data_IF_243629654455
#
_entry.id   IF_243629654455
#
_cell.length_a   1.000
_cell.length_b   1.000
_cell.length_c   1.000
_cell.angle_alpha   90.00
_cell.angle_beta   90.00
_cell.angle_gamma   90.00
#
_symmetry.space_group_name_H-M   'P 1'
#
loop_
_entity.id
_entity.type
_entity.pdbx_description
1 polymer ?
#
# COMPACT_ATOMS: atom_id res chain seq x y z
N UNK A 1 25.28 43.80 29.92
CA UNK A 1 25.76 42.69 30.83
C UNK A 1 24.12 42.50 31.62
N UNK A 2 23.47 41.56 31.32
CA UNK A 2 23.35 40.45 30.85
C UNK A 2 22.16 39.87 30.55
N UNK A 3 21.31 39.70 28.68
CA UNK A 3 21.05 39.15 28.44
C UNK A 3 19.50 38.68 28.65
N UNK A 4 19.21 38.88 27.11
CA UNK A 4 18.03 38.22 26.73
C UNK A 4 17.95 37.20 26.83
N UNK A 5 16.49 36.37 27.25
CA UNK A 5 16.42 34.74 26.92
C UNK A 5 15.14 35.02 26.43
N UNK A 6 14.75 34.20 25.55
CA UNK A 6 13.76 34.27 24.72
C UNK A 6 13.16 33.10 25.08
N UNK A 7 11.35 32.99 25.72
CA UNK A 7 10.77 32.19 26.46
C UNK A 7 10.42 31.02 24.87
N UNK A 8 11.48 29.87 24.82
CA UNK A 8 10.98 29.06 23.64
C UNK A 8 9.53 28.11 24.10
N UNK A 9 8.71 28.62 23.07
CA UNK A 9 7.60 27.87 23.09
C UNK A 9 7.75 26.41 22.53
N UNK A 10 8.16 25.70 23.68
CA UNK A 10 8.28 24.61 23.39
C UNK A 10 7.00 23.80 23.12
N UNK A 11 6.43 23.95 21.94
CA UNK A 11 5.75 22.99 21.20
C UNK A 11 5.32 21.90 21.51
N UNK A 12 5.20 21.48 22.60
CA UNK A 12 4.92 19.74 22.94
C UNK A 12 3.78 19.43 22.55
N UNK A 13 4.34 18.98 21.26
CA UNK A 13 3.45 17.91 20.28
C UNK A 13 3.21 16.48 20.70
N UNK A 14 2.77 16.74 21.90
CA UNK A 14 2.15 15.82 22.41
C UNK A 14 1.24 14.99 21.24
N UNK A 15 2.11 13.61 20.79
CA UNK A 15 1.23 12.82 20.14
C UNK A 15 -0.03 12.09 20.93
N UNK A 16 -1.26 12.78 20.88
CA UNK A 16 -2.61 12.46 21.84
C UNK A 16 -2.60 11.31 20.93
N UNK A 17 -2.50 10.06 21.44
CA UNK A 17 -3.39 8.90 20.80
C UNK A 17 -4.38 9.08 21.10
N UNK A 18 -5.35 8.02 20.03
CA UNK A 18 -7.12 8.06 19.73
C UNK A 18 -7.18 8.38 21.21
N UNK A 19 -8.21 9.37 21.34
CA UNK A 19 -8.87 9.22 22.95
C UNK A 19 -10.06 8.09 22.64
N UNK A 20 -11.11 7.93 23.88
CA UNK A 20 -11.91 6.72 23.40
C UNK A 20 -12.90 7.68 22.56
N UNK A 21 -13.43 8.75 22.85
CA UNK A 21 -13.82 9.45 22.08
C UNK A 21 -13.68 9.55 20.51
N UNK A 22 -13.00 9.84 20.04
CA UNK A 22 -12.58 9.89 18.24
C UNK A 22 -12.45 8.25 17.95
N UNK A 23 -12.86 7.22 18.85
CA UNK A 23 -12.62 5.92 18.39
C UNK A 23 -14.57 5.57 17.99
N UNK A 24 -15.86 6.53 18.80
CA UNK A 24 -16.82 6.69 18.78
C UNK A 24 -17.37 6.84 16.89
N UNK A 25 -16.44 7.63 16.39
CA UNK A 25 -16.32 7.79 14.38
C UNK A 25 -15.46 6.91 14.22
N UNK A 26 -14.66 5.86 14.49
CA UNK A 26 -13.88 4.51 13.80
C UNK A 26 -15.20 4.10 12.88
N UNK A 27 -15.35 4.51 12.40
CA UNK A 27 -16.33 3.80 10.99
C UNK A 27 -15.65 2.72 10.71
N UNK A 28 -15.57 1.27 10.79
CA UNK A 28 -14.50 0.45 10.02
C UNK A 28 -15.33 0.24 8.88
N UNK A 29 -14.51 0.85 7.83
CA UNK A 29 -14.84 1.02 6.29
C UNK A 29 -14.53 -0.24 5.87
N UNK A 30 -16.59 -1.04 5.32
CA UNK A 30 -15.77 -1.88 4.66
C UNK A 30 -15.22 -3.57 5.19
N UNK A 31 -15.39 -4.57 6.25
CA UNK A 31 -14.70 -5.52 6.16
C UNK A 31 -14.91 -6.75 5.18
N UNK A 32 -15.39 -6.11 3.59
CA UNK A 32 -15.71 -6.95 2.78
C UNK A 32 -14.45 -6.79 1.90
N UNK A 33 -13.67 -7.21 2.28
CA UNK A 33 -12.14 -7.40 1.02
C UNK A 33 -12.75 -7.82 -0.71
N UNK A 34 -12.67 -6.83 -1.39
CA UNK A 34 -13.27 -6.98 -2.51
C UNK A 34 -11.51 -7.87 -3.45
N UNK A 35 -12.20 -9.07 -3.42
CA UNK A 35 -11.19 -9.86 -4.39
C UNK A 35 -11.73 -10.15 -5.62
N UNK A 36 -11.23 -9.51 -6.61
CA UNK A 36 -11.65 -10.03 -8.19
C UNK A 36 -10.88 -11.71 -8.53
N UNK A 37 -10.98 -11.99 -9.57
CA UNK A 37 -10.31 -13.02 -10.44
C UNK A 37 -9.86 -12.52 -11.62
N UNK A 38 -8.60 -12.17 -11.86
CA UNK A 38 -7.91 -11.78 -13.39
C UNK A 38 -7.25 -12.80 -13.88
N UNK A 39 -7.02 -12.88 -14.98
CA UNK A 39 -5.97 -13.30 -15.89
C UNK A 39 -5.20 -12.33 -16.19
N UNK A 40 -3.75 -12.82 -15.40
CA UNK A 40 -2.49 -11.81 -15.68
C UNK A 40 -1.35 -12.30 -15.97
N UNK A 41 -1.70 -13.66 -16.16
CA UNK A 41 -0.97 -14.46 -17.30
C UNK A 41 -1.33 -15.22 -18.57
N UNK A 42 -0.76 -15.53 -19.39
CA UNK A 42 -1.56 -16.48 -20.14
C UNK A 42 -2.13 -18.12 -19.57
N UNK A 43 -1.27 -18.46 -18.54
CA UNK A 43 -1.32 -19.46 -18.27
C UNK A 43 -1.69 -19.78 -16.99
N UNK A 44 -2.46 -18.33 -16.08
CA UNK A 44 -2.90 -18.42 -14.60
C UNK A 44 -3.73 -17.48 -14.03
N UNK A 45 -4.99 -18.00 -13.76
CA UNK A 45 -6.08 -16.94 -12.79
C UNK A 45 -5.13 -16.73 -11.70
N UNK A 46 -5.13 -15.67 -11.25
CA UNK A 46 -5.38 -15.30 -9.86
C UNK A 46 -5.81 -14.15 -9.42
N UNK A 47 -6.16 -14.63 -7.86
CA UNK A 47 -6.76 -13.35 -7.35
C UNK A 47 -6.08 -11.95 -6.70
N UNK A 48 -6.64 -11.11 -7.05
CA UNK A 48 -6.32 -9.84 -6.32
C UNK A 48 -6.94 -9.08 -5.73
N UNK A 49 -6.41 -8.50 -5.13
CA UNK A 49 -7.17 -7.75 -3.69
C UNK A 49 -7.08 -6.19 -4.56
N UNK A 50 -8.36 -5.69 -4.09
CA UNK A 50 -8.85 -4.56 -4.42
C UNK A 50 -8.67 -3.55 -2.97
N UNK A 51 -7.70 -2.92 -2.82
CA UNK A 51 -7.24 -2.01 -2.00
C UNK A 51 -7.66 -0.80 -2.74
N UNK A 52 -8.55 0.01 -2.54
CA UNK A 52 -8.91 1.16 -2.96
C UNK A 52 -7.99 2.23 -2.34
N UNK A 53 -7.30 2.20 -0.99
CA UNK A 53 -6.53 3.36 -0.75
C UNK A 53 -5.17 2.95 -0.81
N UNK A 54 -4.46 2.11 -1.44
CA UNK A 54 -3.38 1.75 -1.96
C UNK A 54 -2.80 2.81 -3.18
N UNK A 55 -1.77 3.25 -3.50
CA UNK A 55 -1.66 4.05 -4.77
C UNK A 55 -0.45 3.85 -5.59
N UNK A 56 0.05 2.59 -5.24
CA UNK A 56 0.33 1.60 -6.03
C UNK A 56 -0.01 -0.04 -6.21
N UNK A 57 0.02 -0.91 -7.57
CA UNK A 57 0.04 -2.12 -7.14
C UNK A 57 1.29 -2.67 -6.79
N UNK A 58 0.74 -4.09 -6.18
CA UNK A 58 1.62 -4.81 -5.82
C UNK A 58 1.27 -6.18 -6.22
N UNK A 59 2.52 -6.74 -6.25
CA UNK A 59 2.36 -8.47 -6.31
C UNK A 59 3.85 -8.99 -5.41
N UNK A 60 3.26 -9.80 -4.93
CA UNK A 60 4.11 -10.27 -3.54
C UNK A 60 5.34 -11.37 -4.28
N UNK A 61 6.13 -11.46 -4.05
CA UNK A 61 7.59 -12.01 -4.51
C UNK A 61 7.09 -13.45 -4.96
N UNK A 62 6.27 -14.37 -3.79
CA UNK A 62 5.64 -15.98 -4.10
C UNK A 62 4.89 -15.94 -5.18
N UNK A 63 3.87 -14.85 -5.31
CA UNK A 63 3.00 -14.85 -6.20
C UNK A 63 3.49 -14.16 -7.95
N UNK A 64 4.54 -13.61 -7.95
CA UNK A 64 5.24 -13.18 -9.18
C UNK A 64 6.17 -14.71 -9.22
N UNK A 65 6.70 -15.33 -8.76
CA UNK A 65 7.70 -16.45 -9.03
C UNK A 65 6.62 -17.24 -9.50
N UNK A 66 5.58 -18.06 -8.76
CA UNK A 66 4.31 -18.31 -9.74
C UNK A 66 3.82 -18.13 -11.07
N UNK A 67 3.75 -16.87 -11.14
CA UNK A 67 3.26 -16.37 -12.38
C UNK A 67 3.70 -16.73 -13.47
N UNK A 68 5.57 -17.43 -13.19
CA UNK A 68 5.91 -17.38 -14.38
C UNK A 68 6.43 -16.65 -15.56
N UNK A 69 6.14 -15.52 -15.07
CA UNK A 69 6.43 -14.25 -16.24
C UNK A 69 7.58 -13.79 -16.25
N UNK A 70 8.18 -14.64 -16.69
CA UNK A 70 10.13 -14.56 -17.47
C UNK A 70 10.50 -13.47 -16.15
N UNK A 71 11.66 -12.91 -16.95
CA UNK A 71 13.18 -12.30 -16.47
C UNK A 71 12.56 -10.28 -16.43
N UNK A 72 11.71 -10.19 -17.37
CA UNK A 72 11.23 -8.77 -17.38
C UNK A 72 11.09 -7.69 -16.38
N UNK A 73 11.99 -7.89 -14.99
CA UNK A 73 12.12 -7.04 -14.11
C UNK A 73 12.60 -6.22 -14.10
N UNK A 74 12.46 -4.46 -14.33
CA UNK A 74 12.90 -3.35 -14.29
C UNK A 74 13.70 -3.25 -12.63
N UNK A 75 14.69 -3.41 -12.21
CA UNK A 75 15.27 -2.62 -10.73
C UNK A 75 15.28 -1.53 -10.70
N UNK A 76 14.26 -1.22 -8.93
CA UNK A 76 14.16 -0.26 -8.54
C UNK A 76 14.43 0.07 -7.32
N UNK A 77 15.10 1.50 -6.93
CA UNK A 77 15.92 1.51 -5.96
C UNK A 77 15.17 2.27 -4.76
N UNK A 78 13.17 2.93 -5.70
CA UNK A 78 12.63 3.39 -4.55
C UNK A 78 11.76 2.91 -3.42
N UNK A 79 11.96 3.38 -2.29
CA UNK A 79 11.09 2.34 -1.69
C UNK A 79 9.75 2.62 -1.44
N UNK A 80 8.88 1.62 -1.31
CA UNK A 80 7.47 1.62 -0.88
C UNK A 80 7.09 1.76 0.54
N UNK A 81 6.24 2.86 0.45
CA UNK A 81 6.13 3.18 2.22
C UNK A 81 4.61 2.74 2.47
N UNK A 82 4.56 1.76 3.72
CA UNK A 82 3.19 1.48 4.03
C UNK A 82 2.60 2.69 5.07
N UNK A 83 1.35 2.66 5.81
CA UNK A 83 1.20 3.44 6.93
C UNK A 83 1.69 3.71 8.18
N UNK A 84 2.69 2.16 8.24
CA UNK A 84 3.29 2.34 9.39
C UNK A 84 4.62 2.63 9.17
N UNK A 85 5.06 3.76 8.04
CA UNK A 85 5.87 4.47 7.56
C UNK A 85 7.26 4.01 7.57
N UNK A 86 7.23 2.70 7.38
CA UNK A 86 8.20 1.35 7.00
C UNK A 86 8.62 1.11 5.39
N UNK A 87 9.71 1.62 5.46
CA UNK A 87 10.22 1.54 3.69
C UNK A 87 10.40 -0.36 3.41
N UNK A 88 9.66 -0.11 2.10
CA UNK A 88 10.47 -1.53 1.77
C UNK A 88 11.24 -1.19 0.27
N UNK A 89 12.36 -1.31 -0.16
CA UNK A 89 12.76 -1.77 -1.68
C UNK A 89 12.36 -3.07 -2.33
N UNK A 90 11.34 -2.72 -3.35
CA UNK A 90 10.88 -3.79 -4.34
C UNK A 90 12.11 -4.38 -4.86
N UNK A 91 11.94 -5.88 -5.50
CA UNK A 91 12.74 -6.51 -6.30
C UNK A 91 12.84 -5.77 -7.45
N UNK A 92 11.43 -4.97 -8.09
CA UNK A 92 12.16 -4.18 -9.20
C UNK A 92 10.20 -4.26 -9.33
N UNK A 93 9.96 -3.32 -10.90
CA UNK A 93 8.82 -3.25 -11.65
C UNK A 93 8.47 -4.15 -13.09
N UNK A 94 7.63 -4.23 -13.06
CA UNK A 94 6.94 -4.84 -14.29
C UNK A 94 5.59 -4.24 -14.61
N UNK A 95 5.40 -4.58 -15.99
CA UNK A 95 4.60 -4.40 -16.74
C UNK A 95 3.37 -5.27 -17.32
N UNK A 96 2.28 -5.81 -16.65
CA UNK A 96 1.60 -6.61 -16.87
C UNK A 96 0.09 -6.54 -17.83
N UNK A 97 0.04 -7.17 -18.27
CA UNK A 97 -1.35 -7.27 -19.42
C UNK A 97 -2.41 -7.53 -17.93
N UNK A 98 -3.51 -7.21 -17.94
CA UNK A 98 -4.40 -7.91 -17.05
C UNK A 98 -5.55 -7.96 -17.62
N UNK A 99 -6.58 -9.13 -17.85
CA UNK A 99 -7.96 -9.26 -18.60
C UNK A 99 -8.78 -9.30 -17.62
N UNK A 100 -9.84 -8.38 -17.36
CA UNK A 100 -10.84 -8.92 -15.88
C UNK A 100 -11.82 -9.10 -16.80
N UNK A 101 -12.50 -9.84 -16.32
CA UNK A 101 -13.72 -10.73 -17.02
C UNK A 101 -15.01 -9.61 -17.88
N UNK A 102 -15.71 -10.64 -18.72
CA UNK A 102 -16.35 -9.66 -19.46
C UNK A 102 -17.77 -9.33 -19.12
N UNK A 103 -18.54 -7.58 -19.51
CA UNK A 103 -19.76 -7.01 -18.72
C UNK A 103 -20.34 -8.26 -19.10
N UNK A 104 -21.76 -8.57 -18.26
CA UNK A 104 -22.98 -9.34 -18.58
C UNK A 104 -23.20 -9.10 -19.65
N UNK A 105 -24.00 -9.60 -20.68
CA UNK A 105 -24.53 -9.50 -21.70
C UNK A 105 -26.07 -9.36 -20.90
#
# INVERSE_FOLDING_TARGET
MVHEERRTRKVDSKLTGLADKDKEWVHYPYSDVLVIRAEVTKNGMNMILIDNESLVNIIFGLAFDEMKVGHFVTLITDSLYGFNREGIIPRGKITLAIIVGEAPK
#
